data_IF_487703436004
#
_entry.id   IF_487703436004
#
_cell.length_a   1.000
_cell.length_b   1.000
_cell.length_c   1.000
_cell.angle_alpha   90.00
_cell.angle_beta   90.00
_cell.angle_gamma   90.00
#
_symmetry.space_group_name_H-M   'P 1'
#
loop_
_entity.id
_entity.type
_entity.pdbx_description
1 polymer ?
#
# COMPACT_ATOMS: atom_id res chain seq x y z
N UNK A 1 8.19 -6.07 36.26
CA UNK A 1 7.95 -6.42 34.69
C UNK A 1 7.39 -5.72 34.01
N UNK A 2 8.51 -5.22 33.29
CA UNK A 2 7.25 -3.91 32.04
C UNK A 2 7.86 -5.25 31.10
N UNK A 3 6.66 -5.28 30.56
CA UNK A 3 6.24 -5.91 29.32
C UNK A 3 5.96 -4.60 27.49
N UNK A 4 7.63 -4.94 27.41
CA UNK A 4 7.84 -4.28 26.28
C UNK A 4 6.94 -4.90 24.81
N UNK A 5 5.70 -4.09 24.48
CA UNK A 5 4.41 -4.01 23.68
C UNK A 5 5.56 -3.89 22.09
N UNK A 6 5.61 -5.58 21.25
CA UNK A 6 6.55 -4.99 19.86
C UNK A 6 5.12 -5.00 19.32
N UNK A 7 4.25 -3.65 18.82
CA UNK A 7 3.70 -3.47 17.73
C UNK A 7 4.29 -3.34 16.82
N UNK A 8 3.01 -4.36 15.63
CA UNK A 8 3.61 -4.43 14.31
C UNK A 8 3.39 -3.28 13.49
N UNK A 9 4.11 -3.34 13.21
CA UNK A 9 4.86 -1.80 11.81
C UNK A 9 4.14 -2.42 11.06
N UNK A 10 2.91 -1.15 10.70
CA UNK A 10 2.40 -0.77 9.34
C UNK A 10 3.03 -1.00 8.09
N UNK A 11 2.88 -1.88 7.22
CA UNK A 11 3.04 -1.95 5.81
C UNK A 11 2.63 -0.74 4.98
N UNK A 12 3.20 0.74 5.51
CA UNK A 12 2.96 1.43 4.27
C UNK A 12 4.46 1.95 4.14
N UNK A 13 5.53 0.72 3.48
CA UNK A 13 6.58 1.21 3.25
C UNK A 13 6.61 1.92 1.57
N UNK A 14 6.24 3.18 1.30
CA UNK A 14 6.57 3.27 0.03
C UNK A 14 5.70 4.48 -0.23
N UNK A 15 4.67 4.82 0.20
CA UNK A 15 4.39 6.63 0.30
C UNK A 15 4.70 7.57 1.54
N UNK A 16 4.68 8.64 0.36
CA UNK A 16 4.40 9.86 1.82
C UNK A 16 3.71 10.16 1.57
N UNK A 17 2.68 9.00 2.67
CA UNK A 17 1.45 9.56 3.74
C UNK A 17 2.08 9.32 5.16
N UNK A 18 2.60 10.20 5.71
CA UNK A 18 2.75 10.32 7.12
C UNK A 18 2.09 9.76 8.12
N UNK A 19 2.12 8.13 8.33
CA UNK A 19 1.22 8.01 9.22
C UNK A 19 2.30 7.43 10.07
N UNK A 20 2.13 8.21 11.84
CA UNK A 20 3.17 8.36 12.60
C UNK A 20 2.98 6.61 13.26
N UNK A 21 4.26 6.29 13.32
CA UNK A 21 4.34 5.23 14.71
C UNK A 21 5.70 5.58 15.18
N UNK A 22 6.02 5.62 16.28
CA UNK A 22 7.13 6.48 17.42
C UNK A 22 8.38 5.78 17.38
N UNK A 23 8.77 5.66 16.47
CA UNK A 23 10.37 5.11 16.86
C UNK A 23 11.49 5.40 16.42
N UNK A 24 11.64 6.71 16.20
CA UNK A 24 13.23 7.46 16.07
C UNK A 24 12.87 8.63 16.79
N UNK A 25 14.15 9.34 17.82
CA UNK A 25 13.51 10.41 18.17
C UNK A 25 14.58 11.77 17.65
N UNK A 26 15.16 11.46 17.02
CA UNK A 26 16.12 12.40 16.20
C UNK A 26 15.38 12.91 14.74
N UNK A 27 14.31 13.15 14.72
CA UNK A 27 13.83 14.17 13.34
C UNK A 27 12.84 15.09 13.19
N UNK A 28 11.63 14.75 14.42
CA UNK A 28 10.71 15.25 13.91
C UNK A 28 10.12 15.84 15.04
N UNK A 29 10.11 17.71 15.04
CA UNK A 29 8.93 17.91 16.86
C UNK A 29 7.51 17.22 16.92
N UNK A 30 7.94 16.80 17.71
CA UNK A 30 6.40 16.30 18.28
C UNK A 30 4.89 17.39 17.94
N UNK A 31 4.21 17.30 17.06
CA UNK A 31 3.57 18.43 16.35
C UNK A 31 3.44 18.99 15.17
N UNK A 32 4.60 18.43 14.47
CA UNK A 32 4.90 19.42 13.12
C UNK A 32 4.15 18.69 12.14
N UNK A 33 4.18 17.08 12.36
CA UNK A 33 3.41 15.98 11.07
C UNK A 33 1.73 16.42 11.61
N UNK A 34 1.40 17.06 12.81
CA UNK A 34 -0.14 16.91 13.61
C UNK A 34 -0.56 17.94 12.42
N UNK A 35 0.04 19.30 12.29
CA UNK A 35 -0.24 20.39 11.52
C UNK A 35 -0.65 20.49 10.46
N UNK A 36 -0.53 19.52 9.49
CA UNK A 36 -1.16 18.74 7.92
C UNK A 36 -1.73 18.03 7.98
N UNK A 37 -2.02 16.95 8.99
CA UNK A 37 -3.36 16.43 8.48
C UNK A 37 -4.27 16.87 9.40
N UNK A 38 -5.63 16.95 8.60
CA UNK A 38 -7.03 16.69 8.73
C UNK A 38 -7.40 15.92 9.14
N UNK A 39 -8.21 15.46 10.60
CA UNK A 39 -8.54 14.08 10.61
C UNK A 39 -9.66 13.88 10.23
N UNK A 40 -10.32 12.60 9.55
CA UNK A 40 -11.33 11.97 8.47
C UNK A 40 -10.83 13.06 7.22
N UNK A 41 -9.54 13.26 6.44
CA UNK A 41 -9.24 13.98 5.43
C UNK A 41 -7.96 13.13 4.91
N UNK A 42 -8.25 13.19 3.32
CA UNK A 42 -7.14 13.06 2.35
C UNK A 42 -6.63 14.59 1.78
N UNK A 43 -5.77 15.31 2.38
CA UNK A 43 -5.14 16.75 2.23
C UNK A 43 -3.66 15.81 1.13
N UNK A 44 -4.25 16.79 -0.01
CA UNK A 44 -3.15 17.43 -1.05
C UNK A 44 -2.37 18.26 -1.00
N UNK A 45 -1.03 18.25 -0.91
CA UNK A 45 -0.29 19.56 -0.57
C UNK A 45 0.73 19.54 -1.75
N UNK A 46 1.34 20.78 -1.98
CA UNK A 46 2.90 20.78 -2.88
C UNK A 46 3.75 20.71 -1.56
N UNK A 47 4.66 20.06 -1.93
CA UNK A 47 6.08 19.85 -1.43
C UNK A 47 6.47 20.96 -0.43
N UNK A 48 6.40 22.50 -1.50
CA UNK A 48 6.71 23.95 -0.93
C UNK A 48 6.03 24.05 0.26
N UNK A 49 5.03 23.83 0.32
CA UNK A 49 4.22 24.23 1.46
C UNK A 49 4.36 23.68 2.63
N UNK A 50 5.18 22.30 2.69
CA UNK A 50 5.25 21.58 3.94
C UNK A 50 6.56 22.21 4.69
N UNK A 51 6.81 22.06 6.06
CA UNK A 51 7.53 22.17 6.68
C UNK A 51 9.21 22.13 6.34
N UNK A 52 9.93 23.28 6.28
CA UNK A 52 11.57 22.97 5.24
C UNK A 52 12.02 21.51 5.90
N UNK A 53 11.67 21.20 6.63
CA UNK A 53 12.56 19.78 7.21
C UNK A 53 11.74 18.55 6.43
N UNK A 54 10.63 18.80 6.32
CA UNK A 54 9.59 17.66 5.42
C UNK A 54 10.14 18.17 4.06
N UNK A 55 10.38 19.60 3.26
CA UNK A 55 10.64 19.86 2.42
C UNK A 55 11.83 19.04 1.59
N UNK A 56 13.09 19.12 2.57
CA UNK A 56 14.02 18.29 2.18
C UNK A 56 14.18 16.73 2.04
N UNK A 57 13.49 16.29 2.80
CA UNK A 57 12.92 14.81 2.39
C UNK A 57 12.44 14.48 1.48
N UNK A 58 10.93 15.22 1.12
CA UNK A 58 9.99 14.98 0.18
C UNK A 58 10.73 15.46 -1.55
N UNK A 59 11.68 16.27 -1.37
CA UNK A 59 12.25 16.55 -2.50
C UNK A 59 13.69 15.20 -2.83
N UNK A 60 13.87 14.85 -1.89
CA UNK A 60 14.86 14.00 -1.83
C UNK A 60 14.82 12.41 -2.33
N UNK A 61 13.05 11.87 -1.84
CA UNK A 61 12.07 11.08 -2.43
C UNK A 61 12.23 11.24 -3.34
N UNK A 62 11.44 12.13 -4.00
CA UNK A 62 10.99 12.82 -5.45
C UNK A 62 12.07 12.52 -6.15
N UNK A 63 13.97 12.83 -6.07
CA UNK A 63 14.56 12.81 -6.91
C UNK A 63 15.36 12.05 -7.06
N UNK A 64 15.10 10.88 -5.95
CA UNK A 64 15.30 9.50 -6.12
C UNK A 64 15.08 8.81 -6.79
N UNK A 65 13.51 8.43 -6.43
CA UNK A 65 12.89 8.03 -7.89
C UNK A 65 12.83 8.50 -9.41
N UNK A 66 12.73 9.49 -9.32
CA UNK A 66 13.15 10.27 -10.58
C UNK A 66 14.85 9.97 -11.27
N UNK A 67 15.77 10.09 -10.82
CA UNK A 67 17.27 9.65 -10.91
C UNK A 67 17.37 7.99 -11.21
N UNK A 68 16.67 7.22 -10.45
CA UNK A 68 17.00 5.85 -10.45
C UNK A 68 16.70 4.74 -11.67
N UNK A 69 16.84 3.66 -11.86
CA UNK A 69 16.84 2.88 -13.27
C UNK A 69 15.41 2.33 -13.10
N UNK A 70 14.08 2.76 -12.79
CA UNK A 70 12.85 2.47 -12.11
C UNK A 70 12.44 1.97 -11.08
N UNK A 71 13.54 1.73 -10.08
CA UNK A 71 13.09 0.84 -8.67
C UNK A 71 13.62 1.71 -7.64
N UNK A 72 13.19 1.77 -6.77
CA UNK A 72 13.29 2.02 -5.15
C UNK A 72 14.11 1.23 -4.71
N UNK A 73 15.48 1.30 -4.26
CA UNK A 73 15.97 0.10 -3.67
C UNK A 73 15.40 0.15 -2.04
N UNK A 74 14.85 -0.91 -1.49
CA UNK A 74 14.08 -1.38 -0.25
C UNK A 74 15.12 -2.40 0.63
N UNK A 75 15.18 -2.59 1.35
CA UNK A 75 16.33 -3.92 2.25
C UNK A 75 15.47 -4.69 1.82
N UNK A 76 16.41 -6.21 1.93
CA UNK A 76 15.95 -7.67 2.11
C UNK A 76 15.01 -7.81 2.68
N UNK A 77 14.81 -7.22 4.37
CA UNK A 77 14.14 -7.59 5.34
C UNK A 77 12.18 -7.46 4.85
N UNK A 78 12.38 -6.20 4.23
CA UNK A 78 10.74 -6.06 3.54
C UNK A 78 10.42 -7.36 2.61
N UNK A 79 10.92 -7.95 2.25
CA UNK A 79 10.90 -8.96 1.22
C UNK A 79 10.94 -10.54 1.95
N UNK A 80 11.14 -10.32 2.75
CA UNK A 80 11.24 -11.39 3.85
C UNK A 80 10.21 -11.38 4.99
N UNK A 81 9.67 -10.24 5.16
CA UNK A 81 8.77 -10.30 6.18
C UNK A 81 7.82 -10.21 5.36
N UNK A 82 7.20 -9.62 3.77
CA UNK A 82 6.10 -9.49 3.00
C UNK A 82 5.84 -10.96 2.73
N UNK A 83 7.08 -11.80 2.28
CA UNK A 83 6.61 -12.97 1.56
C UNK A 83 6.40 -14.41 2.85
N UNK A 84 6.96 -14.31 3.95
CA UNK A 84 6.53 -15.00 4.80
C UNK A 84 5.56 -14.56 5.47
N UNK A 85 3.99 -14.67 4.90
CA UNK A 85 2.56 -14.17 5.60
C UNK A 85 2.31 -15.40 5.81
N UNK A 86 2.27 -16.11 6.10
CA UNK A 86 1.59 -17.58 5.51
C UNK A 86 1.62 -18.39 6.88
N UNK A 87 2.55 -17.94 8.27
CA UNK A 87 2.51 -17.91 9.45
C UNK A 87 1.58 -17.44 10.09
N UNK A 88 1.11 -15.63 9.51
CA UNK A 88 0.46 -15.01 10.19
C UNK A 88 -0.87 -14.73 9.43
N UNK A 89 -0.99 -15.18 8.69
CA UNK A 89 -2.46 -14.85 8.06
C UNK A 89 -3.47 -15.80 9.03
N UNK A 90 -4.86 -14.99 8.95
CA UNK A 90 -5.96 -15.28 9.44
C UNK A 90 -7.16 -15.52 8.02
N UNK A 91 -7.13 -16.55 8.55
CA UNK A 91 -8.65 -17.09 7.37
C UNK A 91 -9.86 -16.62 7.97
N UNK A 92 -10.94 -16.71 6.93
CA UNK A 92 -12.44 -16.42 7.17
C UNK A 92 -13.27 -17.27 8.24
N UNK A 93 -13.96 -16.62 9.42
CA UNK A 93 -14.12 -17.52 10.45
C UNK A 93 -14.51 -16.36 11.78
N UNK A 94 -14.22 -17.24 12.65
CA UNK A 94 -14.15 -16.16 14.14
C UNK A 94 -13.33 -15.18 14.47
N UNK A 95 -12.27 -14.67 13.40
CA UNK A 95 -12.18 -13.41 13.55
C UNK A 95 -12.15 -12.75 13.24
N UNK A 96 -13.43 -12.82 11.71
CA UNK A 96 -14.14 -11.88 11.11
C UNK A 96 -14.79 -10.38 11.46
N UNK A 97 -15.39 -10.72 13.02
CA UNK A 97 -16.24 -10.10 13.64
C UNK A 97 -15.35 -8.91 14.14
N UNK A 98 -13.67 -9.17 14.35
CA UNK A 98 -12.94 -8.00 14.99
C UNK A 98 -12.90 -7.13 13.36
N UNK A 99 -12.61 -7.25 12.37
CA UNK A 99 -12.70 -6.25 10.91
C UNK A 99 -13.96 -5.04 10.99
N UNK A 100 -13.18 -3.90 11.13
CA UNK A 100 -14.36 -2.62 11.62
C UNK A 100 -13.93 -1.89 10.52
N UNK A 101 -13.34 -1.82 9.74
CA UNK A 101 -12.99 -1.28 8.34
C UNK A 101 -13.86 -2.29 7.27
N UNK A 102 -14.82 -1.20 6.64
CA UNK A 102 -15.87 -1.80 5.66
C UNK A 102 -14.76 -2.47 4.61
N UNK A 103 -14.46 -3.56 4.03
CA UNK A 103 -13.99 -4.12 3.20
C UNK A 103 -14.40 -4.04 1.39
N UNK A 104 -13.68 -3.26 0.93
CA UNK A 104 -14.36 -3.27 -0.45
C UNK A 104 -14.52 -4.33 -1.33
N UNK A 105 -15.98 -4.60 -1.95
CA UNK A 105 -16.23 -5.17 -2.90
C UNK A 105 -15.52 -6.28 -4.01
N UNK A 106 -14.71 -6.90 -4.08
CA UNK A 106 -14.25 -7.43 -5.09
C UNK A 106 -14.89 -7.58 -6.57
N UNK A 107 -15.90 -7.70 -6.27
CA UNK A 107 -17.09 -8.69 -7.56
C UNK A 107 -16.72 -8.17 -8.92
N UNK A 108 -16.63 -8.92 -9.98
CA UNK A 108 -16.18 -7.98 -11.04
C UNK A 108 -14.90 -7.72 -11.13
N UNK A 109 -13.92 -7.96 -10.13
CA UNK A 109 -12.49 -7.06 -10.16
C UNK A 109 -11.34 -8.45 -11.03
N UNK A 110 -10.08 -8.07 -11.13
CA UNK A 110 -9.34 -8.95 -11.55
C UNK A 110 -9.30 -9.98 -10.36
N UNK A 111 -9.31 -9.28 -9.29
CA UNK A 111 -8.92 -10.06 -7.57
C UNK A 111 -9.70 -11.14 -7.60
N UNK A 112 -11.04 -10.98 -8.03
CA UNK A 112 -12.53 -12.15 -7.62
C UNK A 112 -11.97 -13.57 -8.55
N UNK A 113 -11.29 -13.33 -9.57
CA UNK A 113 -10.52 -14.25 -10.51
C UNK A 113 -9.04 -15.02 -9.29
N UNK A 114 -8.63 -14.28 -8.92
CA UNK A 114 -7.25 -15.03 -8.12
C UNK A 114 -7.94 -15.86 -7.15
N UNK A 115 -7.04 -16.70 -6.15
CA UNK A 115 -6.64 -17.95 -5.07
C UNK A 115 -7.19 -16.49 -3.67
N UNK A 116 -8.29 -16.30 -2.89
CA UNK A 116 -8.18 -15.43 -1.52
C UNK A 116 -7.23 -16.82 -0.52
N UNK A 117 -6.01 -16.11 -0.35
CA UNK A 117 -5.66 -17.37 0.91
C UNK A 117 -6.22 -16.73 2.43
N UNK A 118 -6.42 -15.30 2.79
CA UNK A 118 -6.85 -14.97 4.25
C UNK A 118 -6.78 -13.42 3.88
N UNK A 119 -6.63 -13.18 5.40
CA UNK A 119 -5.96 -11.70 5.33
C UNK A 119 -4.85 -11.66 6.91
N UNK A 120 -4.39 -10.86 6.93
CA UNK A 120 -2.97 -10.13 8.12
C UNK A 120 -3.94 -9.16 8.15
N UNK A 121 -4.60 -9.10 10.31
CA UNK A 121 -4.74 -8.19 10.68
C UNK A 121 -3.84 -6.65 10.77
N UNK A 122 -4.07 -5.73 10.80
CA UNK A 122 -3.49 -3.95 10.96
C UNK A 122 -4.18 -3.45 12.15
N UNK A 123 -3.70 -3.31 13.18
CA UNK A 123 -4.13 -2.61 13.82
C UNK A 123 -3.13 -2.86 15.70
N UNK A 124 -4.38 -1.68 16.54
CA UNK A 124 -2.57 -2.46 17.57
C UNK A 124 -2.59 -3.66 18.48
N UNK A 125 -3.45 -5.05 18.01
CA UNK A 125 -3.65 -6.20 18.42
C UNK A 125 -4.12 -7.12 17.68
N UNK A 126 -3.73 -7.98 17.84
CA UNK A 126 -3.78 -9.17 17.05
C UNK A 126 -5.18 -9.67 17.36
N UNK A 127 -6.17 -9.14 18.12
CA UNK A 127 -7.35 -9.97 18.66
C UNK A 127 -8.46 -8.34 17.90
N UNK A 128 -7.68 -7.35 17.52
CA UNK A 128 -9.13 -6.47 17.06
C UNK A 128 -9.39 -5.37 18.05
N UNK A 129 -10.25 -4.21 17.90
CA UNK A 129 -10.95 -4.40 16.63
C UNK A 129 -9.04 -3.78 15.50
N UNK A 130 -10.03 -3.86 14.51
CA UNK A 130 -9.29 -3.54 12.97
C UNK A 130 -9.77 -2.57 12.24
N UNK A 131 -9.15 -1.20 11.89
CA UNK A 131 -9.51 -0.35 10.73
C UNK A 131 -8.50 -0.28 9.63
N UNK A 132 -7.94 -1.48 9.73
CA UNK A 132 -7.41 -1.82 8.52
C UNK A 132 -6.83 -3.36 8.57
N UNK A 133 -6.85 -3.69 7.41
CA UNK A 133 -6.43 -5.11 6.82
C UNK A 133 -5.73 -5.39 5.94
N UNK A 134 -4.67 -6.02 5.47
CA UNK A 134 -4.20 -6.83 4.25
C UNK A 134 -4.40 -8.31 3.75
N UNK A 135 -5.60 -7.82 2.73
CA UNK A 135 -6.24 -9.27 2.15
C UNK A 135 -5.36 -9.69 1.12
N UNK A 136 -4.53 -10.93 1.14
CA UNK A 136 -3.75 -11.91 0.79
C UNK A 136 -4.29 -12.88 -0.98
N UNK A 137 -4.13 -12.54 -1.46
CA UNK A 137 -4.25 -13.42 -3.33
C UNK A 137 -2.92 -14.26 -3.58
N UNK A 138 -3.56 -15.19 -4.38
CA UNK A 138 -2.09 -15.79 -5.03
C UNK A 138 -2.72 -15.82 -6.55
N UNK A 139 -2.47 -14.95 -7.64
CA UNK A 139 -2.72 -14.64 -8.87
C UNK A 139 -1.64 -15.31 -9.99
N UNK A 140 -2.23 -16.04 -10.21
CA UNK A 140 -0.90 -17.26 -11.71
C UNK A 140 0.44 -17.58 -10.81
N UNK A 141 0.63 -17.71 -9.72
CA UNK A 141 2.06 -17.71 -8.96
C UNK A 141 2.32 -16.27 -8.22
N UNK A 142 1.81 -15.54 -8.39
CA UNK A 142 1.92 -13.56 -7.94
C UNK A 142 1.65 -13.85 -6.30
N UNK A 143 1.95 -13.45 -5.76
CA UNK A 143 1.49 -12.77 -4.69
C UNK A 143 0.87 -11.51 -4.80
N UNK A 144 -0.25 -11.05 -4.42
CA UNK A 144 -0.94 -10.05 -4.38
C UNK A 144 -1.35 -9.63 -3.17
N UNK A 145 -1.24 -8.53 -2.68
CA UNK A 145 -1.77 -8.13 -1.38
C UNK A 145 -2.58 -6.94 -1.55
N UNK A 146 -3.55 -6.99 -0.96
CA UNK A 146 -4.36 -5.03 -0.75
C UNK A 146 -4.73 -5.08 0.44
N UNK A 147 -4.14 -4.27 0.65
CA UNK A 147 -4.47 -3.43 2.03
C UNK A 147 -5.32 -2.42 1.83
N UNK A 148 -6.06 -2.45 2.46
CA UNK A 148 -7.32 -0.59 3.15
C UNK A 148 -6.77 -0.86 4.41
N UNK A 149 -7.12 0.61 4.48
CA UNK A 149 -6.99 1.15 5.73
C UNK A 149 -8.27 2.76 5.85
N UNK A 150 -9.24 2.01 6.99
CA UNK A 150 -10.12 3.64 7.04
C UNK A 150 -10.20 4.02 7.64
N UNK A 151 -9.07 5.10 7.52
CA UNK A 151 -8.14 6.55 7.89
C UNK A 151 -8.98 7.16 8.94
N UNK A 152 -10.49 7.01 7.91
CA UNK A 152 -11.81 7.89 8.69
C UNK A 152 -12.03 7.64 9.85
N UNK A 153 -12.50 6.51 10.43
CA UNK A 153 -13.26 5.51 11.27
C UNK A 153 -11.93 4.98 11.85
N UNK A 154 -10.49 4.96 11.65
CA UNK A 154 -9.50 5.33 12.82
C UNK A 154 -9.26 6.13 13.58
N UNK A 155 -10.12 7.37 12.84
CA UNK A 155 -10.03 8.94 13.79
C UNK A 155 -8.11 9.56 12.83
N UNK A 156 -7.97 9.28 11.79
CA UNK A 156 -6.66 9.43 11.11
C UNK A 156 -7.15 10.48 10.18
N UNK A 157 -5.45 10.84 9.57
CA UNK A 157 -5.98 11.56 8.31
C UNK A 157 -5.15 11.24 7.36
N UNK A 158 -4.71 12.05 6.41
CA UNK A 158 -3.90 11.14 4.52
C UNK A 158 -3.06 12.51 4.35
N UNK A 159 -1.94 13.05 4.40
CA UNK A 159 -1.28 13.92 3.51
C UNK A 159 -0.82 13.55 2.77
N UNK A 160 -0.44 14.00 1.40
CA UNK A 160 -0.50 13.45 0.10
C UNK A 160 0.44 14.60 -0.65
N UNK A 161 1.55 14.54 -0.66
CA UNK A 161 2.49 14.93 -1.21
C UNK A 161 2.77 14.86 -2.84
N UNK A 162 1.27 16.12 -3.34
CA UNK A 162 1.79 16.05 -5.17
C UNK A 162 2.47 15.99 -6.13
N UNK A 163 3.53 16.26 -5.68
CA UNK A 163 4.72 16.12 -7.17
C UNK A 163 5.67 14.43 -6.58
N UNK A 164 4.99 13.92 -5.77
CA UNK A 164 5.09 12.38 -5.40
C UNK A 164 4.14 11.03 -6.36
N UNK A 165 3.56 12.18 -6.81
CA UNK A 165 2.28 11.30 -7.51
C UNK A 165 2.22 10.81 -8.75
N UNK A 166 2.65 9.62 -9.86
CA UNK A 166 3.25 9.68 -10.80
C UNK A 166 1.79 9.01 -11.63
N UNK A 167 0.76 9.00 -11.22
CA UNK A 167 -0.19 8.42 -12.13
C UNK A 167 -1.74 8.69 -11.24
N UNK A 168 -2.67 8.21 -11.84
CA UNK A 168 -4.51 8.42 -10.99
C UNK A 168 -5.10 6.91 -10.97
N UNK A 169 -5.81 7.25 -10.33
CA UNK A 169 -7.10 6.19 -9.78
C UNK A 169 -8.12 6.81 -10.03
N UNK A 170 -9.05 7.04 -11.14
CA UNK A 170 -10.38 7.31 -11.06
C UNK A 170 -9.89 9.08 -11.10
N UNK A 171 -10.66 9.84 -10.06
CA UNK A 171 -10.32 10.91 -9.82
C UNK A 171 -9.12 11.41 -8.88
N UNK A 172 -9.09 10.42 -8.05
CA UNK A 172 -7.29 10.39 -7.02
C UNK A 172 -6.25 10.57 -7.20
N UNK A 173 -5.55 10.93 -7.31
CA UNK A 173 -3.84 11.01 -7.51
C UNK A 173 -3.46 9.71 -6.43
N UNK A 174 -2.53 9.26 -7.22
CA UNK A 174 -2.21 7.86 -6.81
C UNK A 174 -0.64 7.49 -7.29
N UNK A 175 0.32 6.97 -6.64
CA UNK A 175 1.95 6.63 -6.62
C UNK A 175 1.80 4.69 -7.47
N UNK A 176 2.59 4.77 -8.14
CA UNK A 176 3.02 3.84 -8.51
C UNK A 176 4.33 3.81 -8.66
N UNK A 177 4.76 2.69 -7.86
CA UNK A 177 6.57 2.39 -7.62
C UNK A 177 6.88 1.10 -7.63
N UNK A 178 7.84 0.67 -8.19
CA UNK A 178 8.58 -0.36 -8.22
C UNK A 178 9.68 -0.44 -7.10
N UNK A 179 9.86 -1.40 -6.54
CA UNK A 179 10.99 -1.57 -5.58
C UNK A 179 11.73 -2.99 -5.84
N UNK A 180 13.06 -2.63 -5.24
CA UNK A 180 14.21 -3.88 -5.91
C UNK A 180 15.23 -4.09 -4.32
N UNK A 181 15.06 -5.31 -4.22
CA UNK A 181 16.68 -5.22 -2.59
C UNK A 181 17.75 -5.56 -3.01
N UNK A 182 18.92 -5.86 -2.45
CA UNK A 182 19.92 -5.74 -2.89
C UNK A 182 20.16 -7.37 -3.46
N UNK A 183 19.36 -8.35 -3.13
CA UNK A 183 19.06 -9.88 -3.47
C UNK A 183 18.77 -10.00 -5.10
N UNK A 184 18.05 -8.90 -5.88
CA UNK A 184 17.49 -8.47 -6.67
C UNK A 184 15.62 -8.90 -6.60
N UNK A 185 15.43 -9.38 -5.57
CA UNK A 185 13.99 -9.30 -5.43
C UNK A 185 12.72 -8.07 -6.02
N UNK A 186 11.84 -8.32 -6.65
CA UNK A 186 11.15 -7.19 -6.73
C UNK A 186 10.04 -6.91 -6.88
N UNK A 187 9.41 -5.86 -6.19
CA UNK A 187 7.81 -6.01 -5.81
C UNK A 187 6.76 -4.12 -7.19
N UNK A 188 5.90 -4.88 -7.14
CA UNK A 188 5.31 -3.24 -7.69
C UNK A 188 4.03 -3.01 -6.91
N UNK A 189 4.02 -1.52 -6.44
CA UNK A 189 2.80 -1.33 -5.47
C UNK A 189 2.26 0.30 -5.86
N UNK A 190 0.94 -0.12 -5.93
CA UNK A 190 0.08 1.18 -6.10
C UNK A 190 -0.63 1.37 -5.00
N UNK A 191 -0.23 2.85 -4.83
CA UNK A 191 -1.36 3.39 -3.43
C UNK A 191 -2.46 4.72 -3.81
N UNK A 192 -3.46 4.57 -3.28
CA UNK A 192 -4.55 5.80 -3.46
C UNK A 192 -5.10 5.90 -2.48
N UNK A 193 -5.40 7.46 -1.94
CA UNK A 193 -6.24 7.61 -0.85
C UNK A 193 -7.82 7.93 -1.56
N UNK A 194 -8.67 7.84 -1.19
CA UNK A 194 -10.25 7.79 -1.68
C UNK A 194 -10.90 8.89 -0.20
N UNK A 195 -11.71 9.78 -0.33
CA UNK A 195 -12.29 10.18 0.69
C UNK A 195 -12.53 9.83 1.83
N UNK A 196 -12.14 8.28 2.15
CA UNK A 196 -12.88 7.25 3.03
C UNK A 196 -11.47 6.71 3.17
N UNK A 197 -10.89 6.29 2.55
CA UNK A 197 -10.17 4.93 2.66
C UNK A 197 -8.97 5.33 2.15
N UNK A 198 -7.66 4.80 2.83
CA UNK A 198 -6.16 4.84 2.21
C UNK A 198 -6.10 3.17 1.47
N UNK A 199 -5.34 2.88 -0.02
CA UNK A 199 -5.45 1.46 -0.06
C UNK A 199 -4.13 1.27 -0.83
N UNK A 200 -3.52 0.50 -0.64
CA UNK A 200 -2.31 -0.31 -1.07
C UNK A 200 -2.28 -1.63 -1.76
N UNK A 201 -1.84 -2.02 -3.12
CA UNK A 201 -2.40 -2.24 -3.74
C UNK A 201 -0.87 -3.00 -4.31
N UNK A 202 0.13 -4.42 -3.48
CA UNK A 202 1.18 -4.73 -3.89
C UNK A 202 1.15 -5.88 -4.46
N UNK A 203 2.26 -5.86 -5.45
CA UNK A 203 2.20 -7.46 -6.23
C UNK A 203 4.20 -7.94 -5.98
N UNK A 204 4.16 -8.99 -5.50
CA UNK A 204 5.39 -9.74 -4.81
C UNK A 204 6.15 -9.73 -6.37
N UNK A 205 5.89 -9.34 -7.21
CA UNK A 205 7.37 -9.64 -8.50
C UNK A 205 7.11 -8.52 -9.18
N UNK A 206 8.42 -9.02 -10.29
CA UNK A 206 8.23 -8.29 -11.49
C UNK A 206 6.78 -8.21 -12.34
N UNK A 207 5.92 -6.63 -12.31
CA UNK A 207 4.98 -6.60 -13.08
C UNK A 207 5.28 -6.20 -14.44
N UNK A 208 5.28 -6.92 -15.40
CA UNK A 208 5.05 -5.85 -16.73
C UNK A 208 4.26 -4.55 -17.02
N UNK A 209 5.26 -3.74 -17.76
CA UNK A 209 4.12 -2.01 -17.74
C UNK A 209 3.23 -2.65 -19.36
N UNK A 210 2.25 -3.07 -19.31
CA UNK A 210 1.43 -3.41 -20.36
C UNK A 210 1.21 -2.38 -21.09
N UNK A 211 1.73 -2.36 -22.21
CA UNK A 211 0.78 -1.22 -23.33
C UNK A 211 0.08 -2.32 -23.92
N UNK A 212 -1.40 -1.51 -24.27
CA UNK A 212 -2.25 -1.97 -25.08
C UNK A 212 -2.37 -3.90 -25.95
N UNK A 213 -3.51 -4.01 -25.41
CA UNK A 213 -3.83 -5.49 -26.74
C UNK A 213 -3.38 -5.85 -27.67
N UNK A 214 -2.27 -5.97 -27.91
CA UNK A 214 -2.25 -6.19 -30.01
C UNK A 214 -3.12 -7.67 -29.48
N UNK A 215 -3.66 -7.83 -30.76
CA UNK A 215 -4.51 -9.75 -31.14
C UNK A 215 -3.85 -10.08 -31.03
N UNK A 216 -3.79 -11.13 -29.67
CA UNK A 216 -3.47 -12.48 -29.99
C UNK A 216 -4.61 -12.98 -30.46
N UNK A 217 -4.17 -13.63 -32.02
CA UNK A 217 -5.39 -14.80 -32.32
C UNK A 217 -4.95 -15.47 -31.92
N UNK A 218 -5.99 -16.40 -31.47
CA UNK A 218 -6.26 -17.81 -31.18
C UNK A 218 -5.45 -18.54 -29.71
N UNK A 219 -6.24 -18.80 -28.88
CA UNK A 219 -5.74 -19.54 -28.26
C UNK A 219 -4.89 -20.06 -27.23
N UNK A 220 -4.90 -19.65 -25.91
CA UNK A 220 -4.14 -20.13 -24.54
C UNK A 220 -4.83 -20.11 -23.74
N UNK A 221 -4.81 -20.43 -22.73
CA UNK A 221 -5.62 -20.91 -21.32
C UNK A 221 -5.19 -19.63 -20.25
N UNK A 222 -5.95 -19.73 -19.66
CA UNK A 222 -6.04 -18.42 -18.20
C UNK A 222 -4.61 -18.93 -17.55
N UNK A 223 -3.76 -17.76 -17.83
CA UNK A 223 -2.89 -17.74 -16.63
C UNK A 223 -2.39 -16.14 -16.88
N UNK A 224 -3.43 -14.73 -16.66
CA UNK A 224 -3.14 -13.51 -16.64
C UNK A 224 -2.42 -13.41 -15.19
N UNK A 225 -0.97 -13.36 -15.57
CA UNK A 225 -0.17 -12.69 -14.57
C UNK A 225 -0.31 -11.11 -14.53
N UNK A 226 -0.88 -11.17 -13.04
CA UNK A 226 -0.94 -9.49 -12.89
C UNK A 226 0.10 -8.13 -13.18
N UNK A 227 -0.41 -7.12 -13.97
CA UNK A 227 0.52 -6.15 -14.89
C UNK A 227 -0.13 -4.84 -14.38
N UNK A 228 0.77 -3.92 -14.73
CA UNK A 228 0.38 -2.46 -13.90
C UNK A 228 -1.07 -1.94 -14.82
N UNK A 229 -1.29 -2.70 -15.77
CA UNK A 229 -2.73 -2.28 -16.43
C UNK A 229 -3.63 -2.68 -15.49
N UNK A 230 -3.47 -4.14 -15.28
CA UNK A 230 -4.26 -5.18 -14.23
C UNK A 230 -4.60 -4.31 -13.04
N UNK A 231 -3.23 -3.84 -11.97
CA UNK A 231 -3.33 -3.28 -10.80
C UNK A 231 -4.27 -1.73 -11.01
N UNK A 232 -3.96 -1.13 -12.13
CA UNK A 232 -5.24 -0.02 -12.41
C UNK A 232 -6.61 -0.10 -12.17
N UNK A 233 -6.75 -1.27 -13.20
CA UNK A 233 -7.83 -1.62 -12.86
C UNK A 233 -8.24 -2.33 -11.92
N UNK A 234 -7.91 -2.75 -11.46
CA UNK A 234 -8.54 -3.39 -9.68
C UNK A 234 -8.79 -2.31 -9.33
N UNK A 235 -7.65 -1.01 -9.37
CA UNK A 235 -8.03 0.15 -8.06
C UNK A 235 -8.93 1.05 -8.39
N UNK A 236 -9.34 1.44 -9.82
CA UNK A 236 -10.35 1.92 -10.51
C UNK A 236 -11.75 1.25 -10.50
N UNK A 237 -11.62 0.04 -9.58
CA UNK A 237 -13.17 -0.70 -9.18
C UNK A 237 -13.36 -1.03 -7.87
N UNK A 238 -12.27 -0.52 -7.10
CA UNK A 238 -12.66 -0.39 -5.51
C UNK A 238 -12.63 1.08 -4.96
N UNK A 239 -12.98 2.37 -6.13
CA UNK A 239 -12.62 3.52 -5.64
C UNK A 239 -14.09 4.32 -6.10
#
# INVERSE_FOLDING_TARGET
>A
MKRTIIGLISFAVGCLAMASTPDNPDTVAPGAISSYMTPGKATVISQDKLPAAMQKVARANIAQRRAGSGYEPVPEEVFTYGLSYQSRILRDGNSAHNIKVKLAELDGSALARCRYDGFLPNGPTLNGPWTSVVRVFTCSNQIVMLSEWDYVADGGGITIVKEAMNTTVGKFPAQLSRKRSPSGKVMTELAWATDKKYFTLTVWADVPRGQRPEQSDGNAGMDHAVTEGTMIRIANQLS
#
